data_IF_578370155351
#
_entry.id   IF_578370155351
#
_cell.length_a   1.000
_cell.length_b   1.000
_cell.length_c   1.000
_cell.angle_alpha   90.00
_cell.angle_beta   90.00
_cell.angle_gamma   90.00
#
_symmetry.space_group_name_H-M   'P 1'
#
loop_
_entity.id
_entity.type
_entity.pdbx_description
1 polymer ?
#
# COMPACT_ATOMS: atom_id res chain seq x y z
N UNK A 1 -24.27 -2.13 -22.21
CA UNK A 1 -23.24 -2.49 -23.00
C UNK A 1 -22.31 -2.39 -21.99
N UNK A 2 -21.80 -3.86 -21.75
CA UNK A 2 -20.79 -3.83 -20.42
C UNK A 2 -19.32 -3.21 -21.15
N UNK A 3 -18.75 -2.41 -20.39
CA UNK A 3 -17.41 -1.77 -20.45
C UNK A 3 -16.19 -2.91 -20.95
N UNK A 4 -15.70 -3.21 -22.36
CA UNK A 4 -14.68 -4.39 -22.33
C UNK A 4 -13.65 -4.39 -21.92
N UNK A 5 -13.38 -3.13 -20.79
CA UNK A 5 -12.24 -2.47 -20.62
C UNK A 5 -12.08 -2.61 -18.94
N UNK A 6 -13.07 -3.02 -18.03
CA UNK A 6 -13.36 -3.43 -16.97
C UNK A 6 -12.63 -4.64 -16.14
N UNK A 7 -12.26 -5.65 -17.02
CA UNK A 7 -11.50 -6.71 -16.32
C UNK A 7 -9.92 -6.35 -16.49
N UNK A 8 -9.40 -5.57 -16.73
CA UNK A 8 -8.01 -4.79 -16.89
C UNK A 8 -7.78 -3.83 -15.93
N UNK A 9 -8.75 -3.65 -14.76
CA UNK A 9 -8.27 -2.91 -13.47
C UNK A 9 -7.95 -3.82 -13.01
N UNK A 10 -6.60 -3.41 -12.25
CA UNK A 10 -5.89 -4.48 -11.55
C UNK A 10 -6.71 -4.20 -9.79
N UNK A 11 -7.30 -5.58 -9.91
CA UNK A 11 -8.19 -5.83 -8.35
C UNK A 11 -7.57 -5.36 -7.27
N UNK A 12 -8.15 -4.59 -6.52
CA UNK A 12 -7.52 -4.27 -5.07
C UNK A 12 -7.68 -5.14 -4.88
N UNK A 13 -6.80 -5.81 -3.91
CA UNK A 13 -6.75 -7.13 -3.08
C UNK A 13 -7.57 -7.11 -1.92
N UNK A 14 -8.60 -7.77 -1.73
CA UNK A 14 -9.45 -7.34 -0.67
C UNK A 14 -8.81 -7.48 0.65
N UNK A 15 -9.17 -6.13 1.34
CA UNK A 15 -8.04 -5.87 2.70
C UNK A 15 -8.06 -7.12 3.62
N UNK A 16 -7.23 -7.99 3.89
CA UNK A 16 -7.19 -9.18 4.64
C UNK A 16 -7.02 -8.69 5.97
N UNK A 17 -6.91 -7.46 6.34
CA UNK A 17 -6.54 -6.80 7.85
C UNK A 17 -6.58 -5.06 7.98
N UNK A 18 -7.34 -5.24 9.01
CA UNK A 18 -7.54 -3.53 8.97
C UNK A 18 -6.83 -2.95 10.42
N UNK A 19 -6.85 -1.86 10.18
CA UNK A 19 -5.53 -1.10 11.35
C UNK A 19 -6.81 -0.97 12.62
N UNK A 20 -5.88 -1.58 13.31
CA UNK A 20 -6.80 -1.73 15.11
C UNK A 20 -7.23 -2.61 14.94
N UNK A 21 -7.25 -3.70 14.28
CA UNK A 21 -8.61 -4.87 14.44
C UNK A 21 -8.00 -5.13 15.75
N UNK A 22 -8.86 -6.14 16.59
CA UNK A 22 -8.72 -7.60 17.68
C UNK A 22 -7.83 -8.34 17.25
N UNK A 23 -6.83 -8.94 18.19
CA UNK A 23 -5.73 -9.56 17.22
C UNK A 23 -5.93 -10.85 18.24
N UNK A 24 -6.99 -11.04 19.66
CA UNK A 24 -7.35 -12.10 20.42
C UNK A 24 -7.08 -13.25 19.57
N UNK A 25 -7.71 -13.32 18.68
CA UNK A 25 -8.48 -15.13 18.02
C UNK A 25 -7.08 -15.64 17.57
N UNK A 26 -6.04 -14.40 16.79
CA UNK A 26 -4.72 -14.85 15.90
C UNK A 26 -4.03 -15.90 16.90
N UNK A 27 -3.74 -17.11 15.97
CA UNK A 27 -2.15 -18.08 16.10
C UNK A 27 -0.97 -16.23 15.99
N UNK A 28 0.22 -17.40 16.48
CA UNK A 28 1.83 -16.82 16.42
C UNK A 28 1.83 -16.72 15.03
N UNK A 29 1.75 -17.66 14.16
CA UNK A 29 2.04 -17.71 12.65
C UNK A 29 1.03 -16.31 11.99
N UNK A 30 -0.22 -16.17 12.40
CA UNK A 30 -1.06 -15.35 11.71
C UNK A 30 -0.54 -14.08 12.38
N UNK A 31 0.09 -14.32 13.10
CA UNK A 31 0.65 -12.54 13.35
C UNK A 31 1.75 -12.69 12.64
N UNK A 32 2.55 -13.17 12.62
CA UNK A 32 3.87 -12.98 11.94
C UNK A 32 3.72 -12.54 10.11
N UNK A 33 2.79 -13.70 9.58
CA UNK A 33 2.68 -13.36 8.50
C UNK A 33 1.74 -11.69 8.13
N UNK A 34 1.04 -11.39 8.92
CA UNK A 34 0.40 -10.02 9.06
C UNK A 34 1.53 -8.81 9.80
N UNK A 35 2.23 -8.93 10.26
CA UNK A 35 3.69 -8.41 10.54
C UNK A 35 4.31 -7.98 9.29
N UNK A 36 4.53 -9.00 8.64
CA UNK A 36 5.13 -9.03 7.02
C UNK A 36 4.69 -8.66 6.39
N UNK A 37 3.14 -8.29 5.89
CA UNK A 37 2.41 -7.94 5.21
C UNK A 37 2.34 -6.66 5.27
N UNK A 38 2.03 -6.15 6.51
CA UNK A 38 1.73 -4.79 7.01
C UNK A 38 3.54 -3.72 6.62
N UNK A 39 4.59 -4.94 6.78
CA UNK A 39 5.97 -4.35 6.57
C UNK A 39 6.28 -3.68 5.42
N UNK A 40 5.65 -4.69 4.32
CA UNK A 40 6.01 -4.60 2.98
C UNK A 40 5.12 -3.59 2.51
N UNK A 41 3.92 -3.37 2.94
CA UNK A 41 3.23 -1.91 2.66
C UNK A 41 3.47 -1.02 2.88
N UNK A 42 4.67 -0.70 4.59
CA UNK A 42 4.91 0.41 4.49
C UNK A 42 6.10 0.75 3.70
N UNK A 43 6.66 -0.51 3.32
CA UNK A 43 8.02 -0.30 2.78
C UNK A 43 7.65 0.51 0.93
N UNK A 44 6.28 -0.37 0.75
CA UNK A 44 6.01 0.40 -0.68
C UNK A 44 5.14 2.03 -0.58
N UNK A 45 4.49 2.46 1.01
CA UNK A 45 4.18 3.90 0.92
C UNK A 45 5.57 4.66 1.00
N UNK A 46 6.49 4.03 1.83
CA UNK A 46 7.99 4.95 1.88
C UNK A 46 8.76 5.07 0.48
N UNK A 47 8.70 4.32 -0.59
CA UNK A 47 9.04 4.54 -2.05
C UNK A 47 8.09 5.48 -2.50
N UNK A 48 6.70 5.44 -2.45
CA UNK A 48 6.12 6.26 -3.67
C UNK A 48 6.18 7.55 -2.86
N UNK A 49 6.26 7.69 -1.55
CA UNK A 49 6.67 8.81 -0.56
C UNK A 49 7.65 9.87 -0.79
N UNK A 50 9.18 8.95 -0.85
CA UNK A 50 10.17 9.82 -2.16
C UNK A 50 10.42 9.77 -3.24
N UNK A 51 9.40 9.24 -4.09
CA UNK A 51 9.19 9.67 -5.58
C UNK A 51 8.30 10.75 -5.37
N UNK A 52 7.06 10.72 -4.98
CA UNK A 52 6.91 11.79 -4.81
C UNK A 52 7.43 13.48 -4.19
N UNK A 53 8.35 13.06 -3.06
CA UNK A 53 9.21 14.19 -2.44
C UNK A 53 9.90 14.58 -3.61
N UNK A 54 10.81 13.82 -4.44
CA UNK A 54 11.90 13.59 -5.31
C UNK A 54 10.96 14.72 -6.43
N UNK A 55 9.92 14.65 -7.11
CA UNK A 55 9.30 15.21 -8.11
C UNK A 55 9.01 16.68 -7.68
N UNK A 56 8.59 16.62 -6.62
CA UNK A 56 8.11 18.11 -6.06
C UNK A 56 9.40 19.40 -5.91
N UNK A 57 10.72 18.37 -5.38
CA UNK A 57 11.75 19.14 -4.70
C UNK A 57 12.93 19.38 -6.25
N UNK A 58 12.54 18.69 -7.05
CA UNK A 58 13.07 18.96 -8.12
C UNK A 58 12.11 19.92 -9.34
N UNK A 59 11.08 19.87 -9.33
CA UNK A 59 9.94 21.42 -9.50
C UNK A 59 9.99 22.65 -8.51
N UNK A 60 10.50 22.54 -7.65
CA UNK A 60 10.72 23.71 -6.38
C UNK A 60 12.09 24.03 -6.95
N UNK A 61 13.17 23.70 -7.27
CA UNK A 61 14.41 24.28 -8.21
C UNK A 61 14.37 24.57 -9.66
N UNK A 62 13.64 24.24 -10.37
CA UNK A 62 12.93 24.83 -11.53
C UNK A 62 12.60 26.13 -11.34
N UNK A 63 11.48 26.09 -10.59
CA UNK A 63 10.79 27.67 -10.41
C UNK A 63 11.73 28.81 -9.31
N UNK A 64 12.53 28.76 -8.88
CA UNK A 64 13.62 29.39 -8.05
C UNK A 64 14.83 30.45 -9.02
#
# INVERSE_FOLDING_TARGET
MADPFADDLPQRKPTLHALGQDLAALSLDELDERVEQLRAEIARIEEVRNAKRASRDAADAFFR
#
